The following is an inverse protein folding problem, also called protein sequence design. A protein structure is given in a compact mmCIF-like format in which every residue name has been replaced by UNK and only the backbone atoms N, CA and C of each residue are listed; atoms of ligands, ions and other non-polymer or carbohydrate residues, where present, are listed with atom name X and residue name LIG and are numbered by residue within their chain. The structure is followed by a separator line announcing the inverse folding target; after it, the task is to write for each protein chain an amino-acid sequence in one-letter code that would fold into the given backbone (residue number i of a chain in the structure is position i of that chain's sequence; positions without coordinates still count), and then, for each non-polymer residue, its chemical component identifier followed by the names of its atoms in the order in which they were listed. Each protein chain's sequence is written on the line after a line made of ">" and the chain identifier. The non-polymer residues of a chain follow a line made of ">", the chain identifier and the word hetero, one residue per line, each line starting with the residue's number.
data_IF_560281228322
#
_entry.id   IF_560281228322
#
_cell.length_a   1.000
_cell.length_b   1.000
_cell.length_c   1.000
_cell.angle_alpha   90.00
_cell.angle_beta   90.00
_cell.angle_gamma   90.00
#
_symmetry.space_group_name_H-M   'P 1'
#
loop_
_entity.id
_entity.type
_entity.pdbx_description
1 polymer ?
#
# COMPACT_ATOMS: atom_id res chain seq x y z
N UNK A 1 -13.49 -8.31 -4.16
CA UNK A 1 -13.05 -8.21 -2.90
C UNK A 1 -11.52 -7.70 -3.09
N UNK A 2 -11.12 -6.92 -1.68
CA UNK A 2 -9.62 -6.36 -1.99
C UNK A 2 -8.89 -7.73 -0.81
N UNK A 3 -7.62 -7.86 -1.26
CA UNK A 3 -6.92 -8.90 -0.71
C UNK A 3 -5.44 -8.56 0.20
N UNK A 4 -5.75 -8.91 1.34
CA UNK A 4 -4.71 -8.24 2.41
C UNK A 4 -3.78 -8.95 2.46
N UNK A 5 -2.58 -9.01 1.88
CA UNK A 5 -1.21 -9.68 2.32
C UNK A 5 -0.52 -9.18 3.31
N UNK A 6 0.30 -10.15 3.98
CA UNK A 6 1.00 -9.39 5.41
C UNK A 6 2.27 -9.77 5.44
N UNK A 7 2.13 -10.28 4.47
CA UNK A 7 4.34 -10.95 4.44
C UNK A 7 4.61 -10.34 3.16
N UNK A 8 6.12 -10.16 3.01
CA UNK A 8 6.91 -9.83 2.08
C UNK A 8 6.82 -11.12 0.94
N UNK A 9 7.36 -12.31 1.81
CA UNK A 9 7.22 -13.65 0.41
C UNK A 9 6.05 -14.29 -0.17
N UNK A 10 4.78 -13.68 0.36
CA UNK A 10 3.50 -13.45 -0.19
C UNK A 10 3.29 -12.66 -1.24
N UNK A 11 3.41 -11.32 -0.58
CA UNK A 11 3.34 -10.37 -1.46
C UNK A 11 4.39 -10.35 -2.68
N UNK A 12 5.62 -10.83 -2.70
CA UNK A 12 6.78 -11.40 -3.39
C UNK A 12 6.05 -12.56 -4.46
N UNK A 13 5.28 -13.50 -4.08
CA UNK A 13 4.75 -14.47 -4.84
C UNK A 13 3.45 -14.22 -6.01
N UNK A 14 2.71 -13.29 -5.32
CA UNK A 14 1.85 -12.76 -5.93
C UNK A 14 2.06 -11.86 -6.98
N UNK A 15 3.01 -11.09 -7.19
CA UNK A 15 3.76 -10.00 -8.10
C UNK A 15 4.44 -11.04 -9.12
N UNK A 16 5.35 -11.98 -8.52
CA UNK A 16 5.88 -12.41 -9.39
C UNK A 16 4.72 -13.71 -10.53
N UNK A 17 3.10 -13.71 -10.17
CA UNK A 17 2.36 -14.49 -11.06
C UNK A 17 1.53 -13.72 -11.72
N UNK A 18 1.32 -12.36 -11.13
CA UNK A 18 1.08 -11.38 -12.23
C UNK A 18 2.21 -10.99 -13.40
N UNK A 19 3.12 -10.29 -12.52
CA UNK A 19 4.40 -10.41 -14.04
C UNK A 19 4.32 -11.71 -14.90
N UNK A 20 4.11 -12.68 -14.26
CA UNK A 20 4.35 -13.90 -15.55
C UNK A 20 3.68 -14.17 -16.48
N UNK A 21 2.28 -13.40 -15.98
CA UNK A 21 0.91 -13.53 -17.30
C UNK A 21 1.65 -11.92 -18.34
N UNK A 22 2.37 -11.05 -18.07
CA UNK A 22 2.55 -9.87 -18.68
C UNK A 22 1.51 -8.87 -17.85
N UNK A 23 1.13 -8.89 -16.67
CA UNK A 23 0.41 -7.77 -16.23
C UNK A 23 1.12 -6.93 -15.60
N UNK A 24 0.99 -5.29 -15.78
CA UNK A 24 1.27 -4.14 -15.17
C UNK A 24 0.84 -4.20 -13.83
N UNK A 25 1.70 -3.74 -12.67
CA UNK A 25 1.49 -3.86 -11.43
C UNK A 25 1.90 -2.02 -10.82
N UNK A 26 0.92 -1.45 -10.31
CA UNK A 26 1.17 -0.03 -10.06
C UNK A 26 1.29 -0.16 -8.28
N UNK A 27 1.81 0.69 -7.74
CA UNK A 27 2.50 0.94 -6.10
C UNK A 27 1.66 1.92 -5.59
N UNK A 28 0.84 2.15 -4.67
CA UNK A 28 0.63 3.66 -4.22
C UNK A 28 1.46 2.88 -2.39
N UNK A 29 2.56 3.64 -2.50
CA UNK A 29 3.18 3.60 -0.93
C UNK A 29 2.45 4.38 0.38
N UNK A 30 1.66 4.24 0.99
CA UNK A 30 1.31 4.72 1.93
C UNK A 30 1.55 4.29 3.85
N UNK A 31 1.43 5.63 4.36
CA UNK A 31 1.72 4.62 5.93
C UNK A 31 0.05 4.50 6.82
N UNK A 32 -1.02 4.80 6.19
CA UNK A 32 -2.24 4.31 6.41
C UNK A 32 -2.80 5.25 6.57
N UNK A 33 -4.43 5.67 7.53
CA UNK A 33 -5.09 6.53 7.88
C UNK A 33 -5.35 7.34 6.62
N UNK A 34 -5.79 6.58 5.48
CA UNK A 34 -6.15 6.89 4.19
C UNK A 34 -7.06 8.07 4.25
N UNK A 35 -7.09 9.10 2.99
CA UNK A 35 -7.74 10.08 2.66
C UNK A 35 -7.99 10.09 0.96
N UNK A 36 -8.71 11.25 0.72
CA UNK A 36 -8.93 11.43 -0.75
C UNK A 36 -7.64 11.73 -1.35
N UNK A 37 -6.89 12.11 -0.79
CA UNK A 37 -5.97 12.43 -1.84
C UNK A 37 -4.63 10.94 -2.18
N UNK A 38 -5.37 10.05 -0.75
CA UNK A 38 -4.36 8.28 -1.30
C UNK A 38 -5.53 7.89 -2.07
N UNK A 39 -6.79 8.09 -2.09
CA UNK A 39 -7.59 7.64 -3.14
C UNK A 39 -7.22 7.52 -4.87
N UNK A 40 -6.84 9.48 -4.85
CA UNK A 40 -6.77 10.09 -6.53
C UNK A 40 -5.45 9.50 -7.21
N UNK A 41 -4.51 8.67 -5.89
CA UNK A 41 -3.46 7.88 -6.31
C UNK A 41 -3.46 6.56 -6.97
N UNK A 42 -4.72 5.78 -6.13
CA UNK A 42 -4.95 5.02 -6.19
C UNK A 42 -5.81 4.69 -7.67
N UNK A 43 -6.84 5.77 -8.00
CA UNK A 43 -7.67 5.74 -9.32
C UNK A 43 -6.20 5.97 -10.28
N UNK A 44 -5.80 6.70 -9.86
CA UNK A 44 -4.71 7.17 -11.06
C UNK A 44 -3.53 6.19 -11.29
N UNK A 45 -3.40 4.93 -10.10
CA UNK A 45 -2.74 3.74 -10.71
C UNK A 45 -3.52 3.07 -11.23
N UNK A 46 -4.72 2.79 -11.12
CA UNK A 46 -5.84 1.55 -11.87
C UNK A 46 -5.90 2.14 -13.22
N UNK A 47 -6.10 3.58 -13.50
CA UNK A 47 -6.06 4.00 -14.78
C UNK A 47 -4.71 3.37 -15.82
N UNK A 48 -3.80 2.75 -15.10
CA UNK A 48 -2.58 2.91 -16.27
C UNK A 48 -2.04 1.15 -15.81
N UNK A 49 -2.41 0.80 -14.84
CA UNK A 49 -1.70 -0.43 -14.40
C UNK A 49 -2.81 -1.60 -14.68
N UNK A 50 -2.90 -3.14 -14.84
CA UNK A 50 -3.28 -4.18 -14.64
C UNK A 50 -4.11 -4.73 -13.15
N UNK A 51 -2.94 -4.20 -12.17
CA UNK A 51 -3.14 -4.83 -10.88
C UNK A 51 -2.77 -3.27 -9.98
N UNK A 52 -3.12 -3.13 -8.85
CA UNK A 52 -2.76 -1.81 -7.85
C UNK A 52 -2.75 -2.75 -6.42
N UNK A 53 -1.40 -2.30 -5.81
CA UNK A 53 -1.15 -2.11 -4.41
C UNK A 53 -1.28 -1.03 -3.93
N UNK A 54 -2.00 -1.01 -2.83
CA UNK A 54 -1.53 -0.14 -2.13
C UNK A 54 -0.60 -0.79 -0.54
N UNK A 55 0.13 0.09 0.09
CA UNK A 55 0.97 -0.36 1.06
C UNK A 55 0.35 0.50 2.33
N UNK A 56 0.21 0.11 3.45
CA UNK A 56 0.14 0.41 4.77
C UNK A 56 1.56 -0.03 5.19
N UNK A 57 2.19 0.69 5.93
CA UNK A 57 3.55 0.62 6.61
C UNK A 57 3.54 2.23 7.29
N UNK A 58 3.41 2.55 8.56
CA UNK A 58 4.41 3.19 9.28
C UNK A 58 5.33 3.06 9.65
N UNK A 59 6.67 3.49 8.76
CA UNK A 59 8.00 3.47 8.50
C UNK A 59 8.78 3.68 9.83
N UNK A 60 9.01 3.65 11.22
CA UNK A 60 9.57 4.04 11.79
C UNK A 60 10.87 4.71 11.70
N UNK A 61 11.61 4.12 10.61
CA UNK A 61 13.30 5.39 10.23
C UNK A 61 12.79 6.56 9.19
N UNK A 62 11.51 7.21 9.27
CA UNK A 62 10.93 7.81 8.42
C UNK A 62 10.47 8.90 9.90
N UNK A 63 10.35 8.67 11.47
CA UNK A 63 10.44 9.43 12.28
C UNK A 63 11.63 9.67 12.83
N UNK A 64 11.92 11.40 12.96
CA UNK A 64 12.82 11.83 14.15
C UNK A 64 13.23 11.40 15.42
N UNK A 65 13.60 11.79 16.25
CA UNK A 65 13.52 11.54 17.78
C UNK A 65 12.88 12.19 19.01
N UNK A 66 12.43 13.24 18.05
CA UNK A 66 11.45 14.12 18.06
C UNK A 66 9.51 14.21 17.46
N UNK A 67 9.83 13.39 17.02
CA UNK A 67 8.41 13.07 15.74
C UNK A 67 7.72 12.18 16.63
N UNK A 68 6.41 12.61 16.56
CA UNK A 68 5.27 11.34 17.19
C UNK A 68 5.21 10.28 16.62
N UNK A 69 6.32 9.27 16.64
CA UNK A 69 5.74 7.81 15.76
C UNK A 69 4.54 7.18 16.47
N UNK A 70 4.70 7.59 18.00
CA UNK A 70 3.44 6.46 18.69
C UNK A 70 2.28 7.02 17.80
N UNK A 71 2.00 8.41 18.32
CA UNK A 71 1.11 9.36 17.57
C UNK A 71 0.27 8.79 16.61
N UNK A 72 1.22 8.60 15.52
CA UNK A 72 0.86 8.21 14.18
C UNK A 72 -0.80 7.66 13.98
N UNK A 73 -1.52 8.05 13.44
CA UNK A 73 -2.84 7.56 13.24
C UNK A 73 -2.29 5.90 12.70
N UNK A 74 -3.41 4.61 13.45
CA UNK A 74 -3.09 3.93 13.00
C UNK A 74 -5.18 2.92 12.46
N UNK A 75 -5.75 2.83 11.55
CA UNK A 75 -7.13 2.83 11.01
C UNK A 75 -7.17 1.49 10.27
N UNK A 76 -6.35 0.88 10.61
CA UNK A 76 -6.34 -0.41 9.57
C UNK A 76 -7.50 -0.99 8.71
N UNK A 77 -8.54 -1.03 9.97
CA UNK A 77 -9.88 -1.76 9.82
C UNK A 77 -10.50 -0.35 8.59
N UNK A 78 -10.27 0.66 9.09
CA UNK A 78 -10.90 1.54 8.45
C UNK A 78 -9.94 2.02 6.36
N UNK A 79 -9.02 1.66 6.75
CA UNK A 79 -8.16 1.58 5.67
C UNK A 79 -8.27 0.62 4.54
N UNK A 80 -9.12 -0.59 5.08
CA UNK A 80 -9.02 -1.99 4.08
C UNK A 80 -10.26 -2.28 3.97
#
# INVERSE_FOLDING_TARGET
>A
MLETVRTVSSLRAQVRDWRSRGETVGLVPTMGALHDGHLALVQAAQARCDRVIATIFVNPAQFGPTEDFGAYPRTEAEDA
#
